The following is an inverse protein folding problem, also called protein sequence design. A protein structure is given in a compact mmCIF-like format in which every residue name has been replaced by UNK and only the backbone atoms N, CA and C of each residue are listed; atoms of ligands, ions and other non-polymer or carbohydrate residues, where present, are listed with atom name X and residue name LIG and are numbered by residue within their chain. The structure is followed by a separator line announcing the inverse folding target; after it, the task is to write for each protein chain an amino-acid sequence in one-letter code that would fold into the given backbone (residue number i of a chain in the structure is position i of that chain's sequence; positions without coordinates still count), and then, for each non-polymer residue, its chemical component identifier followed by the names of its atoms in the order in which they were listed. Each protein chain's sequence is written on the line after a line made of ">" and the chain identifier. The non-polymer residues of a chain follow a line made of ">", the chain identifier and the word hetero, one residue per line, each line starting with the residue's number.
data_IF_187727053299
#
_entry.id   IF_187727053299
#
_cell.length_a   1.000
_cell.length_b   1.000
_cell.length_c   1.000
_cell.angle_alpha   90.00
_cell.angle_beta   90.00
_cell.angle_gamma   90.00
#
_symmetry.space_group_name_H-M   'P 1'
#
loop_
_entity.id
_entity.type
_entity.pdbx_description
1 polymer ?
#
# COMPACT_ATOMS: atom_id res chain seq x y z
N UNK A 1 1.71 -6.75 -18.47
CA UNK A 1 2.42 -7.57 -17.09
C UNK A 1 3.25 -8.37 -17.11
N UNK A 2 2.94 -9.46 -18.43
CA UNK A 2 4.53 -10.33 -18.39
C UNK A 2 5.55 -9.30 -18.69
N UNK A 3 6.29 -8.52 -19.83
CA UNK A 3 7.12 -8.06 -20.34
C UNK A 3 7.84 -7.02 -18.79
N UNK A 4 7.08 -6.50 -17.71
CA UNK A 4 7.27 -5.89 -16.58
C UNK A 4 7.18 -6.55 -15.66
N UNK A 5 6.75 -8.45 -15.84
CA UNK A 5 7.39 -8.99 -14.94
C UNK A 5 8.99 -9.25 -14.91
N UNK A 6 9.68 -9.45 -15.69
CA UNK A 6 10.96 -9.48 -16.20
C UNK A 6 11.69 -8.78 -15.32
N UNK A 7 11.57 -7.41 -15.32
CA UNK A 7 12.23 -6.72 -13.98
C UNK A 7 12.30 -6.62 -12.78
N UNK A 8 11.53 -7.69 -12.43
CA UNK A 8 11.41 -7.98 -10.85
C UNK A 8 12.54 -9.58 -10.72
N UNK A 9 13.20 -9.30 -9.54
CA UNK A 9 14.17 -10.81 -8.85
C UNK A 9 13.01 -11.60 -9.75
N UNK A 10 13.93 -12.66 -9.77
CA UNK A 10 13.25 -14.50 -9.99
C UNK A 10 12.30 -14.55 -8.67
N UNK A 11 12.93 -14.70 -8.11
CA UNK A 11 12.13 -15.43 -6.69
C UNK A 11 10.97 -15.20 -6.17
N UNK A 12 10.35 -13.46 -7.24
CA UNK A 12 9.15 -12.48 -6.60
C UNK A 12 8.52 -13.15 -7.33
N UNK A 13 8.55 -13.70 -8.94
CA UNK A 13 7.35 -13.79 -10.04
C UNK A 13 6.54 -14.93 -9.78
N UNK A 14 6.77 -15.80 -9.08
CA UNK A 14 5.90 -16.94 -8.26
C UNK A 14 4.76 -15.88 -7.48
N UNK A 15 5.11 -15.22 -6.83
CA UNK A 15 3.81 -14.12 -5.95
C UNK A 15 3.30 -13.56 -6.75
N UNK A 16 3.62 -13.39 -8.47
CA UNK A 16 2.53 -12.42 -9.11
C UNK A 16 1.36 -12.93 -9.42
N UNK A 17 0.27 -12.32 -9.00
CA UNK A 17 -0.75 -12.77 -9.40
C UNK A 17 -1.46 -13.37 -10.76
N UNK A 18 -1.67 -14.51 -10.83
CA UNK A 18 -1.55 -15.59 -12.22
C UNK A 18 -2.91 -14.88 -13.00
N UNK A 19 -2.89 -14.19 -13.67
CA UNK A 19 -4.33 -13.25 -14.16
C UNK A 19 -4.85 -14.04 -15.51
N UNK A 20 -4.11 -14.72 -15.65
CA UNK A 20 -4.46 -16.34 -17.08
C UNK A 20 -5.61 -17.13 -16.55
N UNK A 21 -4.92 -17.49 -15.06
CA UNK A 21 -5.96 -18.80 -14.59
C UNK A 21 -7.19 -18.03 -14.31
N UNK A 22 -7.09 -16.56 -13.75
CA UNK A 22 -8.69 -16.22 -12.97
C UNK A 22 -9.41 -15.97 -14.32
N UNK A 23 -8.94 -15.52 -15.18
CA UNK A 23 -9.21 -14.99 -16.61
C UNK A 23 -10.11 -16.16 -17.02
N UNK A 24 -9.61 -17.12 -16.84
CA UNK A 24 -10.22 -18.54 -17.64
C UNK A 24 -11.63 -18.93 -16.17
N UNK A 25 -11.54 -18.62 -15.29
CA UNK A 25 -12.35 -18.78 -14.03
C UNK A 25 -13.76 -17.81 -14.39
N UNK A 26 -13.72 -16.62 -14.61
CA UNK A 26 -14.69 -15.89 -15.10
C UNK A 26 -15.76 -16.33 -16.31
N UNK A 27 -15.17 -17.23 -17.04
CA UNK A 27 -15.72 -17.62 -17.98
C UNK A 27 -16.78 -18.58 -17.52
N UNK A 28 -16.35 -19.59 -16.70
CA UNK A 28 -16.81 -20.62 -15.99
C UNK A 28 -18.08 -19.92 -15.15
N UNK A 29 -17.96 -18.70 -14.57
CA UNK A 29 -18.83 -17.80 -14.12
C UNK A 29 -19.90 -17.39 -15.02
N UNK A 30 -19.52 -17.04 -16.25
CA UNK A 30 -20.47 -16.52 -17.02
C UNK A 30 -21.53 -17.48 -17.39
N UNK A 31 -20.95 -18.98 -18.01
CA UNK A 31 -21.18 -19.96 -18.44
C UNK A 31 -22.12 -20.84 -17.15
N UNK A 32 -22.24 -20.42 -15.99
CA UNK A 32 -22.87 -20.68 -14.53
C UNK A 32 -24.50 -19.82 -14.78
N UNK A 33 -23.98 -18.40 -14.91
CA UNK A 33 -24.82 -17.69 -14.88
C UNK A 33 -26.13 -17.75 -15.63
N UNK A 34 -25.37 -18.21 -17.38
CA UNK A 34 -26.37 -18.33 -18.34
C UNK A 34 -26.98 -19.45 -18.43
N UNK A 35 -26.47 -20.72 -17.74
CA UNK A 35 -27.23 -21.90 -18.02
C UNK A 35 -28.40 -21.94 -16.63
N UNK A 36 -28.47 -20.79 -15.92
CA UNK A 36 -29.57 -20.13 -14.81
C UNK A 36 -30.86 -19.20 -15.68
N UNK A 37 -30.03 -18.92 -16.69
CA UNK A 37 -31.16 -18.18 -17.26
C UNK A 37 -30.87 -16.76 -16.75
N UNK A 38 -29.60 -16.66 -16.14
CA UNK A 38 -29.07 -15.09 -15.77
C UNK A 38 -28.38 -14.56 -16.38
N UNK A 39 -28.27 -13.73 -17.65
CA UNK A 39 -27.96 -13.02 -18.59
C UNK A 39 -27.43 -11.67 -17.77
N UNK A 40 -26.18 -11.56 -18.36
CA UNK A 40 -25.94 -9.99 -18.07
C UNK A 40 -26.71 -8.89 -19.12
N UNK A 41 -27.40 -8.89 -19.50
CA UNK A 41 -28.17 -8.22 -20.54
C UNK A 41 -29.24 -7.95 -19.20
N UNK A 42 -29.89 -9.37 -18.90
CA UNK A 42 -30.92 -9.15 -18.31
C UNK A 42 -30.72 -8.54 -16.67
N UNK A 43 -29.63 -9.13 -16.00
CA UNK A 43 -29.34 -7.72 -14.92
C UNK A 43 -29.11 -6.24 -14.99
N UNK A 44 -28.59 -5.95 -16.10
CA UNK A 44 -28.46 -5.00 -16.35
C UNK A 44 -30.27 -4.08 -16.54
N UNK A 45 -31.04 -4.70 -17.34
CA UNK A 45 -32.38 -4.11 -17.27
C UNK A 45 -33.14 -4.20 -15.75
N UNK A 46 -32.69 -4.82 -14.87
CA UNK A 46 -33.35 -5.17 -13.75
C UNK A 46 -33.08 -3.47 -12.73
N UNK A 47 -33.76 -2.63 -12.50
CA UNK A 47 -33.87 -1.44 -12.57
C UNK A 47 -34.27 -0.92 -10.67
N UNK A 48 -33.66 -0.11 -9.96
CA UNK A 48 -33.93 -0.19 -9.01
C UNK A 48 -35.36 0.20 -7.82
N UNK A 49 -36.32 0.22 -9.01
CA UNK A 49 -37.27 1.04 -8.58
C UNK A 49 -38.37 -0.15 -8.45
N UNK A 50 -38.58 -1.24 -8.95
CA UNK A 50 -39.92 -1.95 -9.56
C UNK A 50 -40.03 -3.64 -8.74
N UNK A 51 -41.08 -3.81 -9.10
CA UNK A 51 -41.63 -5.41 -8.53
C UNK A 51 -40.31 -6.31 -8.27
N UNK A 52 -39.51 -6.19 -8.99
CA UNK A 52 -38.22 -7.42 -8.93
C UNK A 52 -36.98 -6.36 -8.58
N UNK A 53 -36.18 -7.21 -7.67
CA UNK A 53 -34.40 -6.76 -7.42
C UNK A 53 -33.71 -7.50 -7.29
N UNK A 54 -32.45 -7.62 -7.53
CA UNK A 54 -31.35 -8.17 -7.48
C UNK A 54 -30.25 -7.45 -6.77
N UNK A 55 -29.76 -8.21 -6.12
CA UNK A 55 -28.78 -8.08 -5.02
C UNK A 55 -27.82 -9.66 -5.07
N UNK A 56 -26.35 -9.03 -5.50
CA UNK A 56 -25.25 -9.89 -5.80
C UNK A 56 -24.68 -9.41 -4.20
N UNK A 57 -23.74 -10.42 -3.64
CA UNK A 57 -23.41 -10.56 -2.16
C UNK A 57 -21.43 -11.25 -2.40
N UNK A 58 -21.27 -10.77 -1.67
CA UNK A 58 -19.62 -11.61 -1.21
C UNK A 58 -20.06 -11.53 0.40
N UNK A 59 -20.33 -12.97 0.99
CA UNK A 59 -20.27 -13.53 2.27
C UNK A 59 -19.48 -14.71 2.75
N UNK A 60 -19.62 -14.96 3.54
CA UNK A 60 -18.53 -16.20 4.26
C UNK A 60 -17.22 -15.53 4.95
N UNK A 61 -16.12 -16.53 4.86
CA UNK A 61 -14.93 -16.39 5.34
C UNK A 61 -13.70 -16.14 4.41
N UNK A 62 -12.16 -15.62 5.06
CA UNK A 62 -11.85 -15.75 3.77
C UNK A 62 -11.27 -17.03 2.85
N UNK A 63 -11.12 -18.42 3.90
CA UNK A 63 -10.89 -19.49 3.32
C UNK A 63 -12.10 -20.06 2.27
N UNK A 64 -13.14 -19.60 2.93
CA UNK A 64 -14.39 -20.26 1.96
C UNK A 64 -15.50 -18.78 1.65
N UNK A 65 -14.65 -17.98 0.10
CA UNK A 65 -16.08 -17.31 0.26
C UNK A 65 -17.03 -18.01 -0.43
N UNK A 66 -18.64 -17.02 -0.19
CA UNK A 66 -19.76 -17.57 -0.61
C UNK A 66 -20.92 -16.01 -1.20
N UNK A 67 -20.13 -15.97 -2.97
CA UNK A 67 -20.97 -14.98 -3.41
C UNK A 67 -22.37 -15.52 -3.46
N UNK A 68 -23.37 -14.51 -3.63
CA UNK A 68 -24.53 -15.31 -4.01
C UNK A 68 -25.36 -14.22 -4.66
N UNK A 69 -26.35 -14.27 -5.12
CA UNK A 69 -27.22 -13.61 -5.98
C UNK A 69 -29.16 -13.81 -4.95
N UNK A 70 -29.28 -12.65 -4.54
CA UNK A 70 -30.48 -12.71 -4.06
C UNK A 70 -31.88 -11.65 -4.80
N UNK A 71 -32.50 -12.60 -5.24
CA UNK A 71 -33.79 -12.06 -6.00
C UNK A 71 -34.52 -11.38 -5.10
N UNK A 72 -35.50 -10.44 -5.28
CA UNK A 72 -36.70 -10.23 -4.37
C UNK A 72 -37.31 -9.76 -5.03
N UNK A 73 -38.72 -10.68 -5.15
CA UNK A 73 -40.15 -9.98 -5.67
C UNK A 73 -40.88 -9.47 -4.57
N UNK A 74 -41.58 -8.11 -5.08
CA UNK A 74 -42.17 -7.31 -4.06
C UNK A 74 -44.10 -7.82 -4.70
N UNK A 75 -43.81 -7.42 -6.12
CA UNK A 75 -45.40 -7.89 -6.53
C UNK A 75 -45.00 -8.98 -7.28
N UNK A 76 -45.62 -9.91 -7.37
CA UNK A 76 -45.59 -11.13 -8.22
C UNK A 76 -46.61 -10.90 -9.34
N UNK A 77 -47.58 -9.95 -9.38
CA UNK A 77 -48.67 -9.93 -10.71
C UNK A 77 -47.97 -9.04 -11.73
N UNK A 78 -46.91 -7.94 -11.49
CA UNK A 78 -46.27 -7.08 -12.23
C UNK A 78 -45.10 -7.69 -13.11
N UNK A 79 -44.55 -8.57 -12.93
CA UNK A 79 -43.39 -9.04 -14.00
C UNK A 79 -43.62 -9.23 -15.09
N UNK A 80 -43.03 -8.81 -15.87
CA UNK A 80 -42.89 -9.26 -17.35
C UNK A 80 -42.80 -10.59 -17.68
N UNK A 81 -43.60 -11.09 -19.17
CA UNK A 81 -43.44 -12.32 -19.03
C UNK A 81 -42.36 -13.20 -19.52
N UNK A 82 -41.72 -12.44 -19.98
CA UNK A 82 -40.02 -12.95 -20.45
C UNK A 82 -39.25 -13.23 -19.16
N UNK A 83 -39.76 -12.80 -17.93
CA UNK A 83 -38.70 -12.91 -16.81
C UNK A 83 -39.31 -14.07 -16.04
N UNK A 84 -41.02 -14.27 -16.42
CA UNK A 84 -41.56 -15.52 -15.69
C UNK A 84 -40.43 -16.61 -15.91
N UNK A 85 -40.06 -16.86 -17.31
CA UNK A 85 -39.72 -17.98 -17.85
C UNK A 85 -38.18 -18.06 -17.08
N UNK A 86 -37.12 -16.91 -17.03
CA UNK A 86 -36.29 -17.65 -16.15
C UNK A 86 -36.93 -17.41 -14.43
N UNK A 87 -37.41 -17.07 -13.96
CA UNK A 87 -37.74 -17.58 -12.57
C UNK A 87 -38.28 -19.06 -12.37
N UNK A 88 -39.29 -19.60 -13.31
CA UNK A 88 -39.62 -20.86 -13.38
C UNK A 88 -37.76 -21.80 -13.70
N UNK A 89 -36.97 -21.76 -13.90
CA UNK A 89 -35.68 -21.92 -14.46
C UNK A 89 -35.20 -21.87 -12.65
N UNK A 90 -35.48 -20.68 -11.83
CA UNK A 90 -34.67 -21.01 -10.65
C UNK A 90 -35.70 -21.24 -9.27
N UNK A 91 -36.87 -21.36 -9.66
CA UNK A 91 -37.70 -22.11 -8.90
C UNK A 91 -37.86 -23.62 -8.86
N UNK A 92 -37.70 -24.17 -7.82
CA UNK A 92 -37.44 -25.36 -7.97
C UNK A 92 -39.59 -25.61 -8.08
N UNK A 93 -39.70 -26.89 -8.88
CA UNK A 93 -41.01 -26.71 -9.82
C UNK A 93 -42.18 -27.16 -8.69
N UNK A 94 -41.72 -27.13 -7.40
CA UNK A 94 -43.34 -27.38 -6.76
C UNK A 94 -43.75 -26.13 -5.72
N UNK A 95 -43.40 -25.12 -5.79
CA UNK A 95 -43.73 -23.75 -5.55
C UNK A 95 -44.94 -22.87 -6.40
N UNK A 96 -45.95 -23.19 -6.06
CA UNK A 96 -47.06 -22.24 -7.14
C UNK A 96 -46.68 -20.96 -6.67
N UNK A 97 -46.63 -19.89 -7.84
CA UNK A 97 -46.41 -18.62 -7.93
C UNK A 97 -47.53 -18.26 -7.06
N UNK A 98 -47.17 -17.55 -5.47
CA UNK A 98 -48.51 -16.97 -4.39
C UNK A 98 -48.47 -15.52 -4.59
N UNK A 99 -49.27 -15.15 -3.72
CA UNK A 99 -49.35 -13.74 -3.52
C UNK A 99 -48.82 -12.90 -2.68
N UNK A 100 -47.29 -13.66 -2.11
CA UNK A 100 -46.76 -13.13 -1.25
C UNK A 100 -45.36 -12.57 -1.86
N UNK A 101 -44.59 -11.47 -1.16
CA UNK A 101 -43.40 -11.13 -1.77
C UNK A 101 -42.07 -12.22 -1.26
N UNK A 102 -41.88 -12.55 -2.77
CA UNK A 102 -41.17 -13.88 -2.64
C UNK A 102 -39.64 -13.51 -2.27
N UNK A 103 -38.38 -14.37 -2.17
CA UNK A 103 -37.13 -14.03 -2.08
C UNK A 103 -36.43 -15.23 -2.28
N UNK A 104 -35.24 -15.57 -3.78
CA UNK A 104 -34.93 -16.44 -3.92
C UNK A 104 -33.33 -16.56 -4.07
N UNK A 105 -32.40 -16.99 -3.00
CA UNK A 105 -31.18 -17.12 -2.97
C UNK A 105 -30.50 -18.18 -3.59
N UNK A 106 -29.67 -17.66 -4.73
CA UNK A 106 -28.43 -18.61 -5.72
C UNK A 106 -27.41 -18.25 -5.17
N UNK A 107 -26.82 -19.43 -4.87
CA UNK A 107 -25.36 -19.72 -4.53
C UNK A 107 -24.65 -20.04 -5.86
N UNK A 108 -23.49 -19.18 -5.86
CA UNK A 108 -22.73 -19.51 -7.02
C UNK A 108 -21.48 -19.90 -7.08
N UNK A 109 -21.73 -21.00 -7.73
CA UNK A 109 -20.46 -22.42 -7.00
C UNK A 109 -18.92 -21.54 -8.05
N UNK A 110 -19.68 -21.28 -9.46
CA UNK A 110 -17.80 -21.00 -10.00
C UNK A 110 -17.50 -19.82 -9.54
N UNK A 111 -18.29 -19.11 -9.11
CA UNK A 111 -17.94 -17.79 -8.52
C UNK A 111 -17.42 -18.10 -7.53
N UNK A 112 -17.66 -18.84 -6.50
CA UNK A 112 -16.88 -19.04 -5.54
C UNK A 112 -15.62 -19.47 -5.72
N UNK A 113 -15.64 -20.63 -6.39
CA UNK A 113 -14.25 -21.03 -6.80
C UNK A 113 -13.09 -19.80 -7.11
N UNK A 114 -14.02 -18.56 -8.02
CA UNK A 114 -12.98 -17.68 -8.86
C UNK A 114 -12.58 -16.55 -7.45
N UNK A 115 -13.12 -16.53 -6.56
CA UNK A 115 -12.63 -16.08 -5.30
C UNK A 115 -11.95 -17.12 -4.12
N UNK A 116 -11.96 -17.94 -4.29
CA UNK A 116 -11.18 -18.96 -3.80
C UNK A 116 -9.63 -18.53 -4.31
N UNK A 117 -10.04 -18.64 -5.65
CA UNK A 117 -8.57 -18.71 -6.10
C UNK A 117 -7.78 -17.06 -6.47
N UNK A 118 -8.49 -16.60 -6.22
CA UNK A 118 -8.05 -14.98 -5.94
C UNK A 118 -7.64 -14.59 -4.64
N UNK A 119 -7.90 -15.22 -3.54
CA UNK A 119 -7.84 -14.96 -2.01
C UNK A 119 -6.59 -16.15 -2.21
N UNK A 120 -6.12 -17.20 -2.34
CA UNK A 120 -5.36 -17.77 -2.69
C UNK A 120 -4.19 -16.75 -3.27
N UNK A 121 -4.44 -16.01 -4.58
CA UNK A 121 -2.59 -15.78 -5.02
C UNK A 121 -2.78 -14.17 -3.85
N UNK A 122 -3.52 -13.65 -3.46
CA UNK A 122 -2.98 -13.00 -2.77
C UNK A 122 -2.61 -13.30 -1.17
N UNK A 123 -3.05 -14.40 -0.73
CA UNK A 123 -2.39 -15.25 0.36
C UNK A 123 -1.19 -15.19 -0.06
N UNK A 124 -0.79 -15.93 -0.99
CA UNK A 124 0.32 -15.93 -1.54
C UNK A 124 1.45 -14.56 -1.24
N UNK A 125 0.72 -13.57 -1.89
CA UNK A 125 1.54 -12.33 -2.00
C UNK A 125 1.67 -11.71 -0.87
N UNK A 126 1.07 -11.92 -0.04
CA UNK A 126 0.96 -11.51 1.52
C UNK A 126 2.64 -12.52 2.47
N UNK A 127 2.44 -13.50 1.71
CA UNK A 127 3.43 -14.44 2.36
C UNK A 127 4.91 -13.54 1.87
N UNK A 128 5.21 -13.29 0.71
CA UNK A 128 6.34 -12.66 0.23
C UNK A 128 6.74 -11.25 0.72
N UNK A 129 5.11 -10.23 1.41
CA UNK A 129 5.33 -9.32 2.12
C UNK A 129 5.73 -9.47 3.43
N UNK A 130 6.07 -10.43 4.25
CA UNK A 130 6.50 -10.86 5.22
C UNK A 130 7.44 -10.83 4.98
N UNK A 131 8.20 -11.78 4.31
CA UNK A 131 9.24 -11.99 3.95
C UNK A 131 10.31 -10.53 4.06
N UNK A 132 9.67 -9.84 2.71
CA UNK A 132 10.27 -9.02 2.61
C UNK A 132 11.09 -7.80 3.47
N UNK A 133 9.28 -7.48 4.33
CA UNK A 133 9.23 -6.75 4.86
C UNK A 133 10.27 -6.88 5.96
N UNK A 134 10.59 -8.17 6.73
CA UNK A 134 11.63 -8.72 7.75
C UNK A 134 12.57 -8.59 7.63
N UNK A 135 13.21 -8.53 6.07
CA UNK A 135 14.20 -8.68 5.32
C UNK A 135 14.72 -6.81 5.32
N UNK A 136 13.88 -6.01 5.16
CA UNK A 136 14.31 -4.55 4.72
C UNK A 136 14.14 -4.41 6.35
N UNK A 137 13.93 -4.97 7.44
CA UNK A 137 13.98 -4.47 8.94
C UNK A 137 15.42 -4.81 9.37
N UNK A 138 15.79 -5.87 8.65
CA UNK A 138 16.95 -6.10 9.50
C UNK A 138 18.15 -5.67 8.78
N UNK A 139 17.82 -5.05 7.32
CA UNK A 139 18.91 -3.85 6.20
C UNK A 139 18.71 -2.92 7.03
N UNK A 140 17.87 -2.14 7.29
CA UNK A 140 17.92 -0.68 7.80
C UNK A 140 18.65 -1.03 9.24
N UNK A 141 18.53 -2.61 10.04
CA UNK A 141 19.25 -2.10 11.18
C UNK A 141 20.51 -2.36 11.12
N UNK A 142 21.19 -2.82 10.12
CA UNK A 142 23.06 -3.00 9.74
C UNK A 142 23.02 -1.96 9.30
N UNK A 143 22.54 -1.48 8.38
CA UNK A 143 22.64 0.19 7.86
C UNK A 143 22.70 1.52 9.35
N UNK A 144 21.57 1.56 10.27
CA UNK A 144 21.64 2.03 11.13
C UNK A 144 23.21 1.77 11.86
N UNK A 145 23.52 0.74 12.15
CA UNK A 145 25.15 0.29 13.03
C UNK A 145 26.00 0.87 12.14
N UNK A 146 25.95 0.59 10.91
CA UNK A 146 27.21 1.29 9.74
C UNK A 146 27.04 2.76 9.91
N UNK A 147 26.33 3.07 9.73
CA UNK A 147 26.27 4.78 10.24
C UNK A 147 25.94 5.64 11.23
N UNK A 148 26.25 4.95 12.49
CA UNK A 148 26.05 5.79 13.99
C UNK A 148 28.05 5.79 13.96
N UNK A 149 28.41 4.57 13.09
CA UNK A 149 30.23 5.05 13.35
C UNK A 149 30.47 5.88 11.72
N UNK A 150 29.97 5.59 10.96
CA UNK A 150 30.10 6.51 9.57
C UNK A 150 30.19 8.16 10.05
N UNK A 151 28.96 8.61 10.61
CA UNK A 151 28.47 10.19 10.50
C UNK A 151 28.58 10.57 11.89
N UNK A 152 29.82 9.56 12.72
CA UNK A 152 30.21 10.05 14.21
C UNK A 152 30.79 11.47 14.00
N UNK A 153 30.19 12.91 15.02
CA UNK A 153 31.08 13.76 14.94
C UNK A 153 32.58 14.31 14.61
N UNK A 154 33.46 13.38 15.18
CA UNK A 154 34.65 13.16 15.28
C UNK A 154 35.30 12.89 13.93
N UNK A 155 34.42 12.26 12.91
CA UNK A 155 34.92 11.74 11.45
C UNK A 155 34.41 12.79 10.48
N UNK A 156 35.52 12.51 9.31
CA UNK A 156 35.61 13.70 8.17
C UNK A 156 34.16 13.33 7.22
N UNK A 157 33.89 12.19 7.32
CA UNK A 157 32.24 12.21 6.33
C UNK A 157 31.08 12.01 6.91
N UNK A 158 31.05 12.58 8.19
CA UNK A 158 29.86 13.77 8.85
C UNK A 158 28.89 14.69 7.33
N UNK A 159 30.55 15.20 7.40
CA UNK A 159 29.56 16.51 6.50
C UNK A 159 29.54 16.43 4.85
N UNK A 160 30.14 15.20 4.29
CA UNK A 160 29.22 14.55 3.11
C UNK A 160 28.17 13.46 3.42
N UNK A 161 27.85 12.61 4.16
CA UNK A 161 26.56 12.56 4.91
C UNK A 161 25.10 13.09 4.60
N UNK A 162 25.98 14.32 5.38
CA UNK A 162 24.66 15.65 5.15
C UNK A 162 24.22 15.65 3.89
N UNK A 163 25.00 16.52 3.26
CA UNK A 163 25.35 16.41 1.45
C UNK A 163 24.38 15.71 0.86
N UNK A 164 24.71 14.06 1.20
CA UNK A 164 23.81 13.14 0.80
C UNK A 164 22.57 12.60 1.14
N UNK A 165 22.14 13.40 2.53
CA UNK A 165 20.72 13.53 2.68
C UNK A 165 19.86 14.07 2.38
N UNK A 166 20.69 15.10 2.86
CA UNK A 166 20.22 16.64 1.72
C UNK A 166 19.52 15.68 0.44
N UNK A 167 20.51 15.65 -0.37
CA UNK A 167 20.03 15.42 -2.00
C UNK A 167 19.03 13.90 -2.38
N UNK A 168 19.21 13.45 -1.02
CA UNK A 168 18.16 12.08 -0.99
C UNK A 168 16.99 13.26 -0.48
N UNK A 169 16.24 13.57 0.26
CA UNK A 169 15.11 14.18 0.64
C UNK A 169 14.72 15.29 -0.19
N UNK A 170 15.66 15.91 -0.95
CA UNK A 170 15.43 16.82 -2.31
C UNK A 170 14.87 15.51 -3.36
N UNK A 171 15.09 14.39 -3.94
CA UNK A 171 14.67 13.22 -4.82
C UNK A 171 13.96 13.15 -4.23
N UNK A 172 13.01 12.96 -3.32
CA UNK A 172 11.56 12.66 -2.90
C UNK A 172 11.00 11.19 -3.93
N UNK A 173 12.12 10.71 -3.58
CA UNK A 173 11.55 9.44 -3.80
C UNK A 173 10.33 8.53 -3.92
N UNK A 174 10.06 8.71 -2.91
CA UNK A 174 8.66 7.86 -1.99
C UNK A 174 7.09 8.64 -1.83
N UNK A 175 7.38 9.87 -1.84
CA UNK A 175 6.35 10.65 -1.04
C UNK A 175 6.48 11.92 -1.39
N UNK A 176 5.12 12.59 -2.13
CA UNK A 176 5.42 13.67 -2.81
C UNK A 176 5.51 15.01 -1.21
N UNK A 177 5.37 16.17 -2.08
CA UNK A 177 5.35 17.59 -1.07
C UNK A 177 4.16 17.18 0.17
N UNK A 178 2.86 16.71 -0.35
CA UNK A 178 2.00 16.65 0.34
C UNK A 178 1.67 14.62 1.67
N UNK A 179 3.35 14.25 1.06
CA UNK A 179 3.23 12.89 2.36
C UNK A 179 2.66 12.05 1.36
N UNK A 180 2.01 12.09 0.30
CA UNK A 180 1.53 10.89 -0.28
C UNK A 180 2.09 10.23 -1.07
N UNK A 181 2.38 8.90 -1.38
CA UNK A 181 3.00 7.38 -2.06
C UNK A 181 2.73 8.04 -3.51
N UNK A 182 4.56 7.89 -3.54
CA UNK A 182 4.46 8.23 -5.35
C UNK A 182 3.79 7.08 -5.88
N UNK A 183 3.70 6.79 -7.69
CA UNK A 183 4.23 5.56 -8.16
C UNK A 183 4.89 5.57 -8.37
N UNK A 184 4.78 3.77 -8.59
CA UNK A 184 6.56 3.30 -8.91
C UNK A 184 7.09 3.91 -9.91
N UNK A 185 6.95 3.89 -11.34
CA UNK A 185 7.46 5.19 -12.02
C UNK A 185 8.44 6.24 -11.75
N UNK A 186 7.45 7.03 -11.20
CA UNK A 186 8.00 8.70 -10.57
C UNK A 186 9.37 8.16 -9.57
N UNK A 187 9.26 7.30 -8.50
CA UNK A 187 10.01 6.52 -7.43
C UNK A 187 11.22 6.13 -8.35
N UNK A 188 11.26 5.18 -9.30
CA UNK A 188 12.32 5.10 -10.41
C UNK A 188 13.11 5.99 -11.17
N UNK A 189 12.44 6.89 -11.34
CA UNK A 189 12.79 8.18 -12.25
C UNK A 189 13.57 9.04 -11.01
N UNK A 190 13.23 9.38 -9.67
CA UNK A 190 13.78 9.89 -8.84
C UNK A 190 15.11 9.41 -8.57
N UNK A 191 14.62 7.85 -8.18
CA UNK A 191 16.53 7.35 -7.73
C UNK A 191 17.16 6.98 -8.52
N UNK A 192 17.22 6.78 -9.84
CA UNK A 192 17.92 7.80 -11.14
C UNK A 192 18.53 8.49 -10.87
N UNK A 193 17.61 9.86 -10.92
CA UNK A 193 18.14 10.98 -10.72
C UNK A 193 19.08 11.39 -9.41
N UNK A 194 19.11 10.66 -8.18
CA UNK A 194 19.92 10.98 -7.24
C UNK A 194 21.16 10.21 -7.37
N UNK A 195 20.60 8.82 -8.31
CA UNK A 195 22.19 8.54 -8.33
C UNK A 195 23.03 8.88 -9.00
N UNK A 196 22.36 9.22 -10.05
CA UNK A 196 22.98 10.11 -11.25
C UNK A 196 23.58 11.45 -10.58
N UNK A 197 23.28 12.04 -9.95
CA UNK A 197 23.08 13.49 -8.76
C UNK A 197 24.16 12.89 -8.09
N UNK A 198 23.91 12.47 -7.11
CA UNK A 198 25.07 11.76 -6.30
C UNK A 198 26.87 11.39 -7.18
N UNK A 199 26.59 11.27 -8.33
CA UNK A 199 28.00 10.31 -9.26
C UNK A 199 28.54 11.78 -9.56
N UNK A 200 27.76 12.36 -9.98
CA UNK A 200 28.12 14.01 -10.88
C UNK A 200 28.75 15.01 -10.17
N UNK A 201 28.31 15.17 -8.54
CA UNK A 201 29.09 16.03 -7.32
C UNK A 201 29.87 15.07 -6.42
N UNK A 202 30.32 14.15 -7.32
CA UNK A 202 31.42 12.73 -6.99
C UNK A 202 31.14 12.84 -5.26
N UNK A 203 30.50 12.53 -4.64
CA UNK A 203 29.94 12.57 -3.37
C UNK A 203 30.50 11.21 -2.56
N UNK A 204 30.02 10.30 -3.62
CA UNK A 204 30.80 8.31 -2.77
C UNK A 204 32.54 8.76 -2.94
N UNK A 205 32.78 9.50 -3.73
CA UNK A 205 34.44 9.27 -3.67
C UNK A 205 35.56 10.45 -2.96
N UNK A 206 34.17 11.25 -1.92
CA UNK A 206 34.57 12.08 -0.93
C UNK A 206 34.67 11.31 0.36
N UNK A 207 33.84 10.08 0.37
CA UNK A 207 33.97 9.21 1.54
C UNK A 207 35.36 8.56 1.62
N UNK A 208 36.19 8.92 3.14
CA UNK A 208 37.35 8.51 3.10
C UNK A 208 37.23 7.00 3.91
N UNK A 209 36.53 6.82 4.77
CA UNK A 209 36.24 5.31 5.39
C UNK A 209 35.89 4.27 4.74
N UNK A 210 36.25 2.90 5.14
CA UNK A 210 35.36 2.16 4.90
C UNK A 210 34.18 1.89 5.14
N UNK A 211 33.99 2.05 6.32
CA UNK A 211 32.70 2.22 7.01
C UNK A 211 31.47 2.85 6.12
N UNK A 212 31.82 4.19 5.88
CA UNK A 212 30.89 5.37 5.06
C UNK A 212 30.56 4.27 3.83
N UNK A 213 31.89 3.92 2.83
CA UNK A 213 31.62 3.12 1.77
C UNK A 213 30.80 1.93 1.87
N UNK A 214 30.66 0.89 2.55
CA UNK A 214 29.70 0.03 3.32
C UNK A 214 28.55 0.63 3.51
N UNK A 215 27.98 1.57 4.15
CA UNK A 215 27.02 1.75 4.67
C UNK A 215 26.27 3.13 3.11
N UNK A 216 26.93 3.57 2.13
CA UNK A 216 26.59 4.07 1.42
C UNK A 216 25.84 2.91 0.01
N UNK A 217 26.73 1.50 0.11
CA UNK A 217 26.50 0.63 -0.80
C UNK A 217 25.15 -0.25 -0.03
N UNK A 218 25.16 -0.34 1.06
CA UNK A 218 23.71 -0.83 1.99
C UNK A 218 22.99 0.39 1.26
N UNK A 219 22.66 1.58 1.58
CA UNK A 219 21.55 2.63 1.63
C UNK A 219 21.29 2.79 -0.33
N UNK A 220 21.85 2.78 -0.90
CA UNK A 220 21.56 2.34 -2.08
C UNK A 220 21.09 1.43 -2.37
N UNK A 221 21.35 0.44 -1.81
CA UNK A 221 20.58 -1.14 -2.57
C UNK A 221 19.86 -1.60 -1.81
N UNK A 222 19.55 -0.24 -0.36
CA UNK A 222 18.22 -0.65 0.25
C UNK A 222 17.29 0.03 -0.82
N UNK A 223 17.15 1.25 -1.44
CA UNK A 223 16.37 2.54 -1.66
C UNK A 223 16.35 1.36 -3.25
N UNK A 224 16.85 0.79 -4.43
CA UNK A 224 16.63 -0.18 -5.22
C UNK A 224 15.84 -1.01 -4.79
N UNK A 225 16.21 -1.83 -3.79
CA UNK A 225 15.23 -2.89 -3.40
C UNK A 225 13.76 -2.30 -3.29
N UNK A 226 14.02 -1.44 -2.48
CA UNK A 226 12.51 -1.04 -2.09
C UNK A 226 11.75 -0.35 -3.30
N UNK A 227 12.37 0.25 -4.58
CA UNK A 227 11.45 0.59 -5.53
C UNK A 227 11.24 -0.72 -6.26
N UNK A 228 12.08 -1.91 -6.26
CA UNK A 228 11.62 -3.13 -7.25
C UNK A 228 10.47 -3.42 -5.93
N UNK A 229 10.43 -3.42 -5.08
CA UNK A 229 9.20 -4.37 -3.95
C UNK A 229 7.70 -3.74 -4.29
N UNK A 230 7.95 -2.35 -4.74
CA UNK A 230 7.11 -1.10 -5.19
C UNK A 230 6.55 -1.17 -6.55
N UNK A 231 7.39 -1.34 -7.29
CA UNK A 231 6.94 -2.03 -8.89
C UNK A 231 5.99 -3.47 -8.53
N UNK A 232 6.41 -4.55 -7.19
CA UNK A 232 5.74 -5.66 -7.28
C UNK A 232 4.43 -5.89 -6.91
N UNK A 233 4.61 -4.96 -5.96
CA UNK A 233 2.95 -4.69 -5.12
C UNK A 233 2.22 -3.49 -6.23
N UNK A 234 2.66 -2.37 -7.49
CA UNK A 234 2.11 -1.85 -8.34
C UNK A 234 1.25 -2.69 -9.13
N UNK A 235 2.14 -3.61 -10.05
CA UNK A 235 1.90 -5.05 -10.34
C UNK A 235 0.43 -5.94 -9.88
N UNK A 236 0.54 -6.29 -8.58
CA UNK A 236 -0.60 -6.96 -8.15
C UNK A 236 -1.32 -6.15 -7.78
N UNK A 237 -1.91 -5.30 -6.97
CA UNK A 237 -2.62 -4.40 -7.17
C UNK A 237 -3.62 -4.15 -8.72
N UNK A 238 -2.69 -3.70 -9.55
CA UNK A 238 -2.95 -3.87 -11.23
C UNK A 238 -3.86 -4.68 -11.76
N UNK A 239 -3.03 -5.97 -11.24
CA UNK A 239 -3.58 -7.13 -11.78
C UNK A 239 -5.27 -7.58 -10.85
N UNK A 240 -5.25 -7.32 -9.74
CA UNK A 240 -6.33 -7.29 -8.83
C UNK A 240 -7.66 -6.63 -9.28
N UNK A 241 -7.39 -5.49 -9.37
CA UNK A 241 -8.28 -4.24 -10.12
C UNK A 241 -8.46 -4.68 -11.33
N UNK A 242 -7.76 -5.01 -12.10
CA UNK A 242 -8.23 -5.40 -13.56
C UNK A 242 -8.77 -6.98 -13.90
N UNK A 243 -8.60 -7.67 -13.00
CA UNK A 243 -9.62 -9.07 -12.80
C UNK A 243 -10.57 -8.83 -12.40
N UNK A 244 -10.86 -7.81 -11.12
CA UNK A 244 -12.29 -7.60 -10.73
C UNK A 244 -12.99 -6.65 -11.77
N UNK A 245 -12.77 -5.87 -12.43
CA UNK A 245 -13.41 -5.51 -13.11
C UNK A 245 -13.84 -5.90 -14.54
N UNK A 246 -12.87 -6.79 -15.06
CA UNK A 246 -13.03 -7.73 -15.71
C UNK A 246 -14.17 -9.03 -15.38
N UNK A 247 -14.23 -9.19 -14.31
CA UNK A 247 -15.41 -9.96 -13.63
C UNK A 247 -16.34 -9.29 -13.87
N UNK A 248 -16.80 -7.97 -13.30
CA UNK A 248 -17.77 -7.37 -13.46
C UNK A 248 -18.39 -6.77 -14.62
N UNK A 249 -17.81 -6.56 -15.75
CA UNK A 249 -17.97 -6.16 -17.62
C UNK A 249 -18.39 -7.69 -17.76
N UNK A 250 -18.21 -9.36 -17.10
CA UNK A 250 -18.17 -10.12 -18.01
C UNK A 250 -19.46 -10.93 -17.54
N UNK A 251 -19.71 -10.87 -15.67
CA UNK A 251 -20.86 -11.46 -15.55
C UNK A 251 -21.92 -10.55 -15.32
N UNK A 252 -21.88 -9.32 -15.33
CA UNK A 252 -23.11 -8.23 -14.98
C UNK A 252 -22.90 -7.66 -13.36
N UNK A 253 -22.07 -8.62 -12.54
CA UNK A 253 -22.44 -8.61 -10.88
C UNK A 253 -21.40 -7.66 -10.56
N UNK A 254 -21.41 -6.72 -9.01
CA UNK A 254 -20.65 -6.17 -9.05
C UNK A 254 -19.32 -6.64 -8.00
N UNK A 255 -18.69 -7.34 -8.19
CA UNK A 255 -17.88 -8.22 -7.67
C UNK A 255 -16.47 -7.12 -7.60
N UNK A 256 -16.06 -5.68 -7.52
CA UNK A 256 -15.40 -4.74 -7.65
C UNK A 256 -15.68 -4.80 -6.10
N UNK A 257 -17.25 -4.14 -6.14
CA UNK A 257 -17.50 -3.36 -4.76
C UNK A 257 -17.59 -4.53 -3.56
N UNK A 258 -18.12 -5.53 -3.78
CA UNK A 258 -18.46 -6.39 -2.93
C UNK A 258 -16.78 -7.18 -2.58
N UNK A 259 -16.05 -7.55 -3.19
CA UNK A 259 -14.67 -7.65 -2.87
C UNK A 259 -13.44 -6.78 -2.30
N UNK A 260 -13.86 -5.36 -2.44
CA UNK A 260 -13.47 -4.29 -1.79
C UNK A 260 -14.10 -4.07 0.06
N UNK A 261 -14.76 -4.34 0.43
CA UNK A 261 -16.00 -4.47 1.57
C UNK A 261 -15.74 -6.16 2.06
N UNK A 262 -15.45 -7.19 1.65
CA UNK A 262 -15.36 -8.40 1.90
C UNK A 262 -13.75 -8.47 2.09
N UNK A 263 -12.78 -7.74 1.65
CA UNK A 263 -11.28 -7.86 1.61
C UNK A 263 -10.27 -6.71 2.17
N UNK A 264 -11.19 -5.85 3.36
CA UNK A 264 -10.48 -4.74 3.37
C UNK A 264 -9.73 -4.76 4.51
N UNK A 265 -9.24 -6.23 5.09
CA UNK A 265 -8.54 -6.80 5.44
C UNK A 265 -7.08 -6.95 5.47
N UNK A 266 -7.42 -7.42 4.05
CA UNK A 266 -6.26 -8.23 2.85
C UNK A 266 -5.82 -7.04 1.88
N UNK A 267 -6.43 -5.59 1.64
CA UNK A 267 -5.96 -4.19 1.20
C UNK A 267 -5.58 -3.82 1.73
N UNK A 268 -5.61 -3.78 3.00
CA UNK A 268 -4.36 -2.89 4.03
C UNK A 268 -2.89 -3.66 3.55
N UNK A 269 -3.05 -5.20 3.63
CA UNK A 269 -1.35 -5.92 3.37
C UNK A 269 -0.68 -5.30 2.83
N UNK A 270 -0.90 -4.48 1.71
CA UNK A 270 0.16 -4.31 0.08
C UNK A 270 0.18 -2.95 0.31
N UNK A 271 -0.25 -1.74 1.08
CA UNK A 271 0.24 -0.49 0.65
C UNK A 271 0.72 -0.34 2.40
N UNK A 272 0.06 -0.54 3.31
CA UNK A 272 1.23 -0.15 4.98
C UNK A 272 2.48 -0.68 4.58
N UNK A 273 2.65 -1.90 3.60
CA UNK A 273 4.04 -2.19 4.55
C UNK A 273 5.48 -1.19 3.81
N UNK A 274 5.07 -0.51 2.60
CA UNK A 274 6.13 0.51 2.21
C UNK A 274 5.82 1.73 2.90
N UNK A 275 4.93 1.88 3.41
CA UNK A 275 4.44 3.42 4.05
C UNK A 275 5.62 3.17 5.52
N UNK A 276 5.25 2.01 6.14
CA UNK A 276 6.55 1.87 7.27
C UNK A 276 7.96 1.66 7.19
N UNK A 277 8.16 1.00 5.87
CA UNK A 277 9.36 0.89 5.81
C UNK A 277 10.18 2.17 5.41
N UNK A 278 9.39 3.17 4.39
CA UNK A 278 9.84 4.81 4.12
C UNK A 278 9.98 5.25 5.25
N UNK A 279 8.94 5.37 6.46
CA UNK A 279 8.77 6.02 7.21
C UNK A 279 10.03 5.51 8.53
N UNK A 280 10.60 4.21 8.35
CA UNK A 280 11.79 3.98 8.89
C UNK A 280 13.03 4.33 8.73
N UNK A 281 12.57 4.81 7.21
CA UNK A 281 14.67 5.85 6.82
C UNK A 281 14.38 7.03 6.91
N UNK A 282 13.23 7.36 7.22
CA UNK A 282 13.07 9.15 7.51
C UNK A 282 13.03 9.11 8.74
N UNK A 283 12.68 8.89 9.80
CA UNK A 283 12.97 9.14 10.82
C UNK A 283 14.22 7.94 11.74
N UNK A 284 14.51 7.15 11.30
CA UNK A 284 15.46 6.40 11.74
C UNK A 284 16.96 6.42 11.34
N UNK A 285 16.95 6.40 9.98
CA UNK A 285 18.41 6.57 9.71
C UNK A 285 18.72 7.78 9.16
N UNK A 286 17.70 8.85 8.17
CA UNK A 286 18.52 10.44 8.21
C UNK A 286 18.89 11.15 9.27
N UNK A 287 17.89 10.65 10.57
CA UNK A 287 18.03 10.77 11.97
C UNK A 287 19.34 11.48 12.28
N UNK A 288 19.70 9.87 12.13
CA UNK A 288 21.49 9.52 12.84
C UNK A 288 22.33 10.88 12.56
N UNK A 289 22.39 11.37 11.49
CA UNK A 289 22.84 12.49 10.64
C UNK A 289 22.43 13.63 10.73
N UNK A 290 22.68 14.36 12.15
CA UNK A 290 22.22 15.55 12.69
C UNK A 290 22.40 16.66 11.59
N UNK A 291 21.25 17.46 11.17
CA UNK A 291 21.46 18.73 10.22
C UNK A 291 22.21 20.17 10.77
N UNK A 292 22.57 20.61 10.36
CA UNK A 292 22.70 22.14 10.65
C UNK A 292 21.83 22.50 11.89
N UNK A 293 20.37 22.68 11.16
CA UNK A 293 19.43 23.27 11.61
C UNK A 293 18.86 22.41 12.92
N UNK A 294 19.29 21.59 12.82
CA UNK A 294 18.47 20.67 14.12
C UNK A 294 19.43 21.06 15.67
N UNK A 295 20.10 22.39 15.32
CA UNK A 295 21.16 23.22 16.20
C UNK A 295 20.85 24.70 16.12
N UNK A 296 19.73 25.00 15.31
CA UNK A 296 19.55 26.33 15.80
C UNK A 296 19.05 26.87 16.65
N UNK A 297 19.59 27.53 17.66
CA UNK A 297 19.39 28.17 18.77
C UNK A 297 17.88 29.18 18.31
N UNK A 298 16.78 28.76 19.04
CA UNK A 298 15.76 29.99 18.46
C UNK A 298 15.54 31.57 19.06
N UNK A 299 16.27 31.28 19.86
CA UNK A 299 16.28 32.94 21.20
C UNK A 299 17.15 33.61 19.99
N UNK A 300 18.69 33.34 19.60
CA UNK A 300 19.63 34.15 18.64
C UNK A 300 19.44 33.75 17.45
N UNK A 301 18.50 32.92 17.14
CA UNK A 301 18.66 32.49 15.91
C UNK A 301 19.71 32.29 14.54
N UNK A 302 20.69 31.55 15.54
CA UNK A 302 22.19 30.92 15.14
C UNK A 302 22.30 29.41 15.90
N UNK A 303 23.34 28.84 15.28
CA UNK A 303 23.33 27.55 15.43
C UNK A 303 24.05 27.55 16.80
N UNK A 304 23.53 26.49 17.69
CA UNK A 304 23.50 26.92 19.54
C UNK A 304 25.03 26.76 19.47
N UNK A 305 25.73 27.24 20.04
CA UNK A 305 26.64 27.35 20.74
C UNK A 305 26.74 26.92 21.93
N UNK A 306 27.85 25.38 22.05
CA UNK A 306 27.62 24.82 23.59
C UNK A 306 26.11 24.45 23.56
N UNK A 307 25.71 23.64 22.81
CA UNK A 307 23.80 23.41 22.65
C UNK A 307 23.66 22.25 24.11
N UNK A 308 22.45 22.92 24.66
CA UNK A 308 21.36 22.49 25.70
C UNK A 308 20.20 21.89 25.10
N UNK A 309 20.18 20.71 25.10
CA UNK A 309 18.63 20.48 24.88
C UNK A 309 18.27 19.88 26.06
N UNK A 310 16.87 20.54 25.96
CA UNK A 310 15.74 20.42 26.81
C UNK A 310 15.42 19.21 27.29
N UNK A 311 14.76 18.49 27.85
CA UNK A 311 13.65 17.69 28.24
C UNK A 311 12.62 17.30 26.99
N UNK A 312 11.94 18.62 26.79
CA UNK A 312 11.26 18.78 25.77
C UNK A 312 11.57 18.39 24.22
N UNK A 313 13.00 18.33 23.99
CA UNK A 313 13.88 18.21 22.60
C UNK A 313 14.17 19.50 22.07
N UNK A 314 13.82 20.23 22.74
CA UNK A 314 14.66 21.91 21.94
C UNK A 314 15.79 22.28 22.26
N UNK A 315 16.61 22.89 21.58
CA UNK A 315 18.12 22.88 21.38
C UNK A 315 18.20 24.08 21.49
N UNK A 316 19.19 25.01 22.60
CA UNK A 316 19.73 26.30 22.91
C UNK A 316 20.95 25.86 23.38
N UNK A 317 21.66 27.29 23.07
CA UNK A 317 23.02 27.71 23.54
C UNK A 317 22.61 27.91 24.84
N UNK A 318 23.81 27.68 25.83
CA UNK A 318 24.27 27.94 27.34
C UNK A 318 24.00 29.16 27.78
N UNK A 319 24.39 30.19 26.68
CA UNK A 319 24.47 31.32 27.31
C UNK A 319 23.10 32.09 26.94
N UNK A 320 22.29 31.59 26.08
CA UNK A 320 20.67 31.75 26.01
C UNK A 320 19.81 31.76 26.81
N UNK A 321 19.92 30.51 27.66
CA UNK A 321 19.42 29.54 28.53
C UNK A 321 19.62 30.49 30.01
N UNK A 322 21.01 30.90 30.33
CA UNK A 322 21.55 31.51 31.32
C UNK A 322 20.47 33.13 31.28
N UNK A 323 20.53 33.45 30.17
CA UNK A 323 20.31 34.84 30.10
C UNK A 323 18.41 34.82 30.45
N UNK A 324 17.94 33.72 29.88
CA UNK A 324 16.41 33.05 29.98
C UNK A 324 16.24 33.03 31.78
N UNK A 325 17.20 32.24 32.60
CA UNK A 325 16.88 31.97 33.64
C UNK A 325 17.02 33.46 34.71
N UNK A 326 18.14 34.22 34.44
CA UNK A 326 18.32 35.49 34.90
C UNK A 326 17.01 36.66 34.52
N UNK A 327 16.17 36.14 33.60
CA UNK A 327 14.98 36.72 33.67
C UNK A 327 13.72 35.97 34.03
N UNK A 328 14.00 35.08 34.94
CA UNK A 328 13.18 34.77 35.39
C UNK A 328 11.85 33.63 34.74
N UNK A 329 12.78 33.71 33.04
CA UNK A 329 12.05 32.30 32.57
C UNK A 329 12.50 30.67 32.97
N UNK A 330 11.61 30.35 33.40
CA UNK A 330 12.55 28.93 33.58
C UNK A 330 11.47 27.72 32.98
N UNK A 331 10.57 27.99 31.91
CA UNK A 331 9.86 27.51 30.82
C UNK A 331 10.67 27.56 29.63
N UNK A 332 10.71 26.60 29.15
CA UNK A 332 11.33 26.10 27.68
C UNK A 332 10.64 27.58 26.55
N UNK A 333 11.60 28.50 26.01
CA UNK A 333 11.04 29.62 24.84
C UNK A 333 10.04 28.76 23.96
N UNK A 334 10.09 27.57 23.67
CA UNK A 334 9.45 27.30 22.28
C UNK A 334 8.14 26.66 22.87
N UNK A 335 7.93 25.77 23.89
CA UNK A 335 7.12 24.93 24.20
C UNK A 335 6.21 25.60 25.74
N UNK A 336 7.26 26.62 26.70
CA UNK A 336 6.74 26.43 27.44
C UNK A 336 6.69 25.19 28.66
N UNK A 337 7.22 24.50 28.48
CA UNK A 337 7.28 23.16 29.26
C UNK A 337 8.25 23.61 30.48
N UNK A 338 8.20 23.10 31.92
CA UNK A 338 8.80 23.90 32.59
C UNK A 338 10.55 23.36 32.52
N UNK A 339 11.58 23.99 32.30
CA UNK A 339 12.95 23.22 32.57
C UNK A 339 12.99 22.35 33.90
N UNK A 340 12.96 20.84 33.53
CA UNK A 340 12.74 20.26 34.62
C UNK A 340 14.57 19.48 34.07
#
# INVERSE_FOLDING_TARGET
>A
METAAYSLPEDWRPYLIHYKTLKKSIRLVVDELESRGISSEWINTLDTEEAMRIDYTLSGDAGKPQPCIKITITDPASIPTADETVLLKLIPVTQAISTEPLSIKIELVRDSEFFHLLLHELSSAAVLHDLEKKRFFGNIENLENELIVAASPEKKDLYVWREIFQLYSEASIFTDQYGRQQLYKTSQEQLQWFTAELARVSLAKKLATKHSKVALAQFLSINAQLVQFKQFQSLNQTAMIKILKKHDKRSGLSATSEFSSFAENNAMFIEGVLSCLFHTIQTKIIAIVPQPEDYDCPVCYSIAWRPIRLQCGHVFCVRCLIKAHKKRLYDCPVCRQAFA
#
